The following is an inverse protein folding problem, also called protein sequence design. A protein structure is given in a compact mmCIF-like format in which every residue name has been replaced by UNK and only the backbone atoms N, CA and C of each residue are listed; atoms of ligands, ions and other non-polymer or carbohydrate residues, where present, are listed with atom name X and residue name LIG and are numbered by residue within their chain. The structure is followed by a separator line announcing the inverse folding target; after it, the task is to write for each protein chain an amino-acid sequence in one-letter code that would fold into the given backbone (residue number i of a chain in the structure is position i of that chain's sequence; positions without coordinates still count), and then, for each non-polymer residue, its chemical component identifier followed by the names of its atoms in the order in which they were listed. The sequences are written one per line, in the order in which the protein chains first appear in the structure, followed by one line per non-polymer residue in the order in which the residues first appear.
data_IF_523570059138
#
_entry.id   IF_523570059138
#
_cell.length_a   1.000
_cell.length_b   1.000
_cell.length_c   1.000
_cell.angle_alpha   90.00
_cell.angle_beta   90.00
_cell.angle_gamma   90.00
#
_symmetry.space_group_name_H-M   'P 1'
#
loop_
_entity.id
_entity.type
_entity.pdbx_description
1 polymer ?
#
# COMPACT_ATOMS: atom_id res chain seq x y z
N UNK A 1 57.39 12.11 20.61
CA UNK A 1 56.98 11.63 19.49
C UNK A 1 57.63 11.53 18.32
N UNK A 2 58.06 11.00 17.43
CA UNK A 2 58.64 10.98 16.33
C UNK A 2 58.32 11.86 15.08
N UNK A 3 59.05 12.00 13.77
CA UNK A 3 57.71 12.47 12.76
C UNK A 3 57.22 11.46 11.87
N UNK A 4 57.52 10.50 12.50
CA UNK A 4 56.93 9.65 11.36
C UNK A 4 55.13 9.18 12.46
N UNK A 5 55.24 9.41 13.49
CA UNK A 5 54.30 9.22 14.43
C UNK A 5 53.30 10.34 14.68
N UNK A 6 54.25 11.87 14.15
CA UNK A 6 53.12 13.19 13.61
C UNK A 6 52.39 12.40 12.16
N UNK A 7 53.19 12.50 11.11
CA UNK A 7 52.75 11.69 9.84
C UNK A 7 51.43 11.05 10.30
N UNK A 8 51.70 9.64 10.83
CA UNK A 8 50.60 8.27 11.06
C UNK A 8 49.45 9.33 12.33
N UNK A 9 49.45 9.92 12.93
CA UNK A 9 48.52 10.75 14.19
C UNK A 9 47.89 11.94 12.94
N UNK A 10 48.39 12.13 11.44
CA UNK A 10 47.74 12.52 10.69
C UNK A 10 47.00 12.52 9.90
N UNK A 11 47.31 10.98 9.34
CA UNK A 11 46.30 10.60 8.25
C UNK A 11 45.12 9.76 9.20
N UNK A 12 45.64 9.08 10.11
CA UNK A 12 44.57 8.83 11.00
C UNK A 12 43.30 9.40 11.13
N UNK A 13 43.57 10.86 11.81
CA UNK A 13 42.96 11.63 12.03
C UNK A 13 41.91 12.17 10.59
N UNK A 14 42.40 12.14 9.10
CA UNK A 14 42.12 12.40 8.25
C UNK A 14 41.03 11.11 7.81
N UNK A 15 41.69 10.62 7.74
CA UNK A 15 40.58 8.92 7.32
C UNK A 15 39.52 8.61 8.78
N UNK A 16 39.89 8.98 10.21
CA UNK A 16 38.47 9.19 10.85
C UNK A 16 37.44 10.49 10.53
N UNK A 17 38.09 11.17 10.20
CA UNK A 17 37.29 11.97 9.22
C UNK A 17 36.29 11.78 8.06
N UNK A 18 37.10 11.32 7.53
CA UNK A 18 36.34 11.02 6.19
C UNK A 18 35.46 9.54 6.51
N UNK A 19 35.07 8.44 7.37
CA UNK A 19 34.52 7.81 7.86
C UNK A 19 33.26 8.56 8.56
N UNK A 20 34.08 9.54 9.39
CA UNK A 20 32.67 10.14 10.33
C UNK A 20 31.40 10.86 8.89
N UNK A 21 32.12 11.23 7.75
CA UNK A 21 31.27 11.79 6.73
C UNK A 21 30.72 10.52 6.30
N UNK A 22 30.86 9.30 5.68
CA UNK A 22 30.27 8.06 5.52
C UNK A 22 29.62 7.78 5.96
N UNK A 23 29.42 7.10 7.58
CA UNK A 23 28.81 7.20 8.55
C UNK A 23 27.78 8.25 9.02
N UNK A 24 28.01 9.20 8.40
CA UNK A 24 26.53 10.57 8.73
C UNK A 24 26.08 10.19 7.09
N UNK A 25 26.52 9.93 6.06
CA UNK A 25 26.00 9.54 5.26
C UNK A 25 24.89 7.99 5.09
N UNK A 26 25.57 7.35 5.92
CA UNK A 26 24.99 5.92 6.09
C UNK A 26 23.44 5.65 6.75
N UNK A 27 23.89 7.05 8.00
CA UNK A 27 23.17 7.33 8.63
C UNK A 27 21.79 7.75 8.22
N UNK A 28 21.58 8.79 7.44
CA UNK A 28 20.68 9.61 6.18
C UNK A 28 20.06 8.45 5.42
N UNK A 29 20.85 7.28 5.01
CA UNK A 29 20.63 6.30 4.03
C UNK A 29 19.26 5.51 4.85
N UNK A 30 19.68 5.08 6.12
CA UNK A 30 18.66 4.56 6.72
C UNK A 30 16.96 5.43 7.39
N UNK A 31 17.67 6.84 7.35
CA UNK A 31 16.21 7.47 7.50
C UNK A 31 15.70 7.37 6.51
N UNK A 32 16.04 7.54 5.65
CA UNK A 32 15.27 7.69 4.19
C UNK A 32 14.16 6.75 3.71
N UNK A 33 15.39 4.96 4.28
CA UNK A 33 14.95 3.97 3.78
C UNK A 33 13.28 3.89 5.16
N UNK A 34 13.70 4.15 6.33
CA UNK A 34 12.44 4.25 7.23
C UNK A 34 11.12 4.74 6.94
N UNK A 35 11.64 5.93 6.52
CA UNK A 35 10.59 6.62 5.81
C UNK A 35 9.99 6.20 4.45
N UNK A 36 10.28 5.51 3.81
CA UNK A 36 9.74 4.74 2.73
C UNK A 36 9.39 3.74 3.07
N UNK A 37 9.43 3.07 4.26
CA UNK A 37 8.80 1.98 4.65
C UNK A 37 7.07 2.57 5.49
N UNK A 38 7.43 3.60 6.22
CA UNK A 38 6.32 4.16 6.51
C UNK A 38 5.21 4.79 5.66
N UNK A 39 5.89 5.37 5.01
CA UNK A 39 5.00 5.66 3.37
C UNK A 39 3.74 4.47 3.08
N UNK A 40 5.07 3.53 2.86
CA UNK A 40 4.48 2.59 1.90
C UNK A 40 3.62 1.47 3.09
N UNK A 41 3.65 1.78 4.06
CA UNK A 41 2.39 1.56 5.25
C UNK A 41 0.96 2.29 5.36
N UNK A 42 1.41 3.61 5.18
CA UNK A 42 -0.31 4.39 5.21
C UNK A 42 -0.72 4.29 3.76
N UNK A 43 -0.07 3.88 2.64
CA UNK A 43 -0.40 3.60 1.48
C UNK A 43 -1.41 2.72 1.51
N UNK A 44 -0.53 1.67 1.65
CA UNK A 44 -0.87 0.02 1.97
C UNK A 44 -2.35 0.10 2.93
N UNK A 45 -2.51 0.72 4.14
CA UNK A 45 -3.68 0.92 4.65
C UNK A 45 -5.18 1.69 4.20
N UNK A 46 -4.82 2.93 3.22
CA UNK A 46 -5.14 3.06 2.95
C UNK A 46 -6.05 2.40 1.19
N UNK A 47 -5.27 2.03 0.81
CA UNK A 47 -5.34 0.80 -0.04
C UNK A 47 -6.67 -0.18 0.29
N UNK A 48 -6.19 -1.06 1.54
CA UNK A 48 -7.06 -1.87 2.24
C UNK A 48 -8.38 -1.32 2.74
N UNK A 49 -8.62 0.18 2.84
CA UNK A 49 -10.02 0.42 3.25
C UNK A 49 -10.35 1.13 2.06
N UNK A 50 -9.99 0.94 0.71
CA UNK A 50 -10.78 1.46 -0.13
C UNK A 50 -10.92 0.18 -0.90
N UNK A 51 -10.42 -1.15 -0.68
CA UNK A 51 -10.72 -2.06 -1.05
C UNK A 51 -11.83 -2.96 -0.30
N UNK A 52 -12.03 -2.21 0.82
CA UNK A 52 -13.20 -3.01 2.37
C UNK A 52 -14.37 -1.98 2.06
N UNK A 53 -14.50 -0.43 1.08
CA UNK A 53 -15.54 0.02 0.92
C UNK A 53 -16.12 -0.41 -0.57
N UNK A 54 -14.68 -0.67 -1.69
CA UNK A 54 -16.03 -1.30 -2.45
C UNK A 54 -16.42 -2.76 -2.34
N UNK A 55 -15.73 -3.62 -1.51
CA UNK A 55 -16.17 -4.63 -1.17
C UNK A 55 -17.95 -4.88 -0.38
N UNK A 56 -18.09 -3.55 0.61
CA UNK A 56 -19.23 -3.26 1.17
C UNK A 56 -20.35 -2.70 0.44
N UNK A 57 -20.04 -1.85 -0.47
CA UNK A 57 -20.69 -1.31 -1.71
C UNK A 57 -21.38 -2.82 -2.87
N UNK A 58 -20.73 -3.71 -2.62
CA UNK A 58 -21.34 -4.98 -3.99
C UNK A 58 -21.75 -5.84 -2.90
N UNK A 59 -21.48 -6.35 -1.18
CA UNK A 59 -21.90 -7.39 -0.97
C UNK A 59 -23.42 -6.65 -0.28
N UNK A 60 -23.44 -5.52 -0.16
CA UNK A 60 -24.34 -5.01 0.98
C UNK A 60 -25.56 -4.17 0.27
N UNK A 61 -24.51 -3.05 -0.74
CA UNK A 61 -25.62 -2.34 -1.16
C UNK A 61 -26.25 -2.82 -2.47
N UNK A 62 -25.16 -2.89 -3.25
CA UNK A 62 -26.42 -3.85 -4.31
C UNK A 62 -26.67 -5.15 -3.81
N UNK A 63 -26.48 -6.04 -3.13
CA UNK A 63 -27.29 -6.74 -2.43
C UNK A 63 -28.83 -6.64 -2.35
N UNK A 64 -28.88 -5.65 -1.09
CA UNK A 64 -29.89 -4.92 -0.95
C UNK A 64 -30.85 -4.36 -2.36
N UNK A 65 -30.11 -3.46 -2.67
CA UNK A 65 -30.90 -2.87 -4.23
C UNK A 65 -31.15 -4.23 -5.15
N UNK A 66 -30.09 -5.00 -5.56
CA UNK A 66 -30.81 -6.45 -6.10
C UNK A 66 -32.12 -6.99 -5.66
N UNK A 67 -32.44 -7.23 -4.21
CA UNK A 67 -33.98 -7.42 -3.57
C UNK A 67 -34.77 -6.75 -3.61
N UNK A 68 -34.70 -5.09 -3.68
CA UNK A 68 -35.73 -4.19 -3.69
C UNK A 68 -36.10 -4.30 -5.28
N UNK A 69 -35.16 -4.61 -6.26
CA UNK A 69 -35.62 -4.58 -7.28
C UNK A 69 -36.31 -5.55 -8.10
N UNK A 70 -36.26 -6.93 -7.45
CA UNK A 70 -37.18 -7.83 -7.46
C UNK A 70 -38.49 -7.84 -6.55
N UNK A 71 -38.47 -6.99 -5.69
CA UNK A 71 -39.58 -6.81 -4.73
C UNK A 71 -40.51 -5.98 -5.86
N UNK A 72 -39.86 -4.96 -6.23
CA UNK A 72 -40.91 -3.96 -7.27
C UNK A 72 -41.39 -4.53 -8.79
N UNK A 73 -40.49 -5.38 -8.87
CA UNK A 73 -40.83 -6.34 -9.93
C UNK A 73 -42.20 -7.05 -9.88
N UNK A 74 -42.43 -7.95 -9.00
CA UNK A 74 -43.49 -8.91 -8.23
C UNK A 74 -44.22 -8.33 -7.94
N UNK A 75 -44.44 -6.84 -7.47
CA UNK A 75 -45.60 -5.75 -7.21
C UNK A 75 -46.19 -4.91 -8.34
N UNK A 76 -45.64 -5.04 -9.32
CA UNK A 76 -46.04 -4.41 -10.68
C UNK A 76 -46.42 -5.39 -11.23
N UNK A 77 -45.86 -6.47 -11.50
CA UNK A 77 -46.45 -8.26 -12.48
C UNK A 77 -48.19 -7.99 -11.45
N UNK A 78 -48.09 -8.41 -10.23
CA UNK A 78 -49.06 -8.40 -9.40
C UNK A 78 -50.50 -7.64 -9.78
N UNK A 79 -49.76 -5.67 -10.01
CA UNK A 79 -50.65 -5.14 -10.22
C UNK A 79 -51.37 -5.04 -11.32
N UNK A 80 -50.24 -5.11 -12.19
CA UNK A 80 -50.47 -5.32 -14.07
C UNK A 80 -51.56 -6.96 -14.39
N UNK A 81 -51.83 -8.11 -13.44
CA UNK A 81 -52.56 -8.70 -13.72
C UNK A 81 -53.54 -8.67 -12.96
N UNK A 82 -53.64 -7.77 -11.79
CA UNK A 82 -55.51 -6.75 -11.63
C UNK A 82 -56.01 -6.01 -12.62
N UNK A 83 -55.06 -4.85 -13.03
CA UNK A 83 -55.49 -3.87 -13.96
C UNK A 83 -55.54 -5.01 -15.55
N UNK A 84 -55.01 -5.82 -15.77
CA UNK A 84 -55.69 -6.81 -17.28
C UNK A 84 -57.09 -6.99 -17.15
N UNK A 85 -57.26 -8.00 -15.62
CA UNK A 85 -58.81 -8.31 -15.69
C UNK A 85 -59.78 -7.67 -15.86
N UNK A 86 -59.45 -6.13 -16.13
CA UNK A 86 -60.55 -5.13 -16.18
C UNK A 86 -60.09 -4.82 -17.81
N UNK A 87 -59.38 -4.76 -18.56
CA UNK A 87 -59.31 -3.72 -19.77
C UNK A 87 -58.56 -4.86 -21.09
N UNK A 88 -57.80 -5.55 -20.81
CA UNK A 88 -57.79 -6.73 -21.91
C UNK A 88 -55.81 -6.20 -22.62
N UNK A 89 -55.13 -5.85 -21.99
CA UNK A 89 -53.96 -5.16 -22.53
C UNK A 89 -52.66 -6.08 -22.05
N UNK A 90 -52.44 -6.66 -22.95
CA UNK A 90 -50.73 -7.12 -22.88
C UNK A 90 -49.91 -6.22 -22.86
N UNK A 91 -50.00 -5.49 -23.31
CA UNK A 91 -49.19 -4.05 -23.43
C UNK A 91 -48.43 -3.55 -21.75
N UNK A 92 -49.31 -3.60 -21.08
CA UNK A 92 -48.68 -2.87 -19.48
C UNK A 92 -47.47 -4.40 -19.36
N UNK A 93 -48.79 -5.74 -19.21
CA UNK A 93 -47.43 -6.84 -18.68
C UNK A 93 -45.44 -6.73 -19.49
N UNK A 94 -45.87 -6.90 -21.03
CA UNK A 94 -44.67 -6.55 -21.41
C UNK A 94 -43.58 -5.33 -21.69
N UNK A 95 -44.35 -4.28 -20.53
CA UNK A 95 -43.74 -3.02 -20.44
C UNK A 95 -43.03 -3.41 -19.01
N UNK A 96 -43.98 -4.13 -17.65
CA UNK A 96 -43.00 -4.48 -16.67
C UNK A 96 -41.88 -5.41 -16.96
N UNK A 97 -42.05 -6.36 -17.61
CA UNK A 97 -41.22 -7.13 -17.82
C UNK A 97 -39.43 -6.68 -18.37
N UNK A 98 -39.87 -5.64 -19.77
CA UNK A 98 -38.51 -5.24 -20.00
C UNK A 98 -37.99 -4.65 -19.15
N UNK A 99 -38.79 -3.64 -18.16
CA UNK A 99 -38.15 -2.67 -17.19
C UNK A 99 -37.35 -3.81 -16.20
N UNK A 100 -38.23 -4.65 -15.66
CA UNK A 100 -37.38 -5.67 -14.97
C UNK A 100 -36.12 -6.60 -15.47
N UNK A 101 -36.15 -6.58 -17.17
CA UNK A 101 -35.13 -7.19 -17.75
C UNK A 101 -33.41 -6.15 -17.55
N UNK A 102 -33.99 -5.19 -17.58
CA UNK A 102 -32.89 -3.73 -18.03
C UNK A 102 -32.24 -3.79 -16.70
N UNK A 103 -33.34 -3.65 -15.90
CA UNK A 103 -33.05 -3.25 -14.36
C UNK A 103 -31.88 -4.67 -13.58
N UNK A 104 -32.44 -5.55 -13.93
CA UNK A 104 -31.59 -6.40 -13.22
C UNK A 104 -30.11 -6.54 -13.83
N UNK A 105 -29.92 -6.41 -15.27
CA UNK A 105 -29.20 -6.57 -16.14
C UNK A 105 -27.99 -5.22 -15.92
N UNK A 106 -28.57 -3.84 -15.73
CA UNK A 106 -27.75 -3.10 -15.22
C UNK A 106 -27.28 -3.21 -13.55
N UNK A 107 -27.43 -3.75 -12.78
CA UNK A 107 -27.61 -4.29 -11.35
C UNK A 107 -26.14 -5.73 -11.88
N UNK A 108 -26.60 -6.44 -12.61
CA UNK A 108 -25.46 -7.46 -12.93
C UNK A 108 -24.18 -6.70 -13.60
N UNK A 109 -24.15 -5.76 -14.08
CA UNK A 109 -23.08 -4.81 -14.70
C UNK A 109 -22.07 -4.19 -14.03
N UNK A 110 -22.67 -3.40 -12.56
CA UNK A 110 -22.72 -2.98 -11.47
C UNK A 110 -21.99 -3.98 -11.02
N UNK A 111 -22.35 -4.90 -10.28
CA UNK A 111 -21.62 -6.13 -9.82
C UNK A 111 -20.21 -6.39 -10.53
N UNK A 112 -20.09 -6.70 -11.54
CA UNK A 112 -19.33 -7.02 -12.63
C UNK A 112 -18.33 -5.85 -12.81
N UNK A 113 -18.58 -4.79 -12.75
CA UNK A 113 -18.02 -3.70 -12.59
C UNK A 113 -17.02 -3.72 -10.68
N UNK A 114 -17.50 -3.72 -10.18
CA UNK A 114 -17.15 -3.76 -8.90
C UNK A 114 -16.28 -4.50 -8.42
N UNK A 115 -16.60 -6.16 -9.08
CA UNK A 115 -15.55 -7.11 -8.87
C UNK A 115 -14.33 -7.26 -9.54
N UNK A 116 -14.02 -6.18 -10.95
CA UNK A 116 -12.90 -5.69 -11.58
C UNK A 116 -12.31 -4.62 -11.36
N UNK A 117 -13.08 -3.91 -10.21
CA UNK A 117 -12.48 -2.85 -9.29
C UNK A 117 -11.25 -3.49 -8.19
N UNK A 118 -12.26 -4.36 -7.71
CA UNK A 118 -11.69 -5.03 -6.01
C UNK A 118 -10.24 -6.27 -7.07
N UNK A 119 -10.56 -6.64 -7.76
CA UNK A 119 -9.85 -7.20 -8.34
C UNK A 119 -8.55 -6.35 -9.43
N UNK A 120 -8.40 -5.13 -9.15
CA UNK A 120 -7.60 -4.38 -9.96
C UNK A 120 -6.66 -3.34 -8.27
N UNK A 121 -7.40 -3.13 -7.73
CA UNK A 121 -6.75 -2.41 -6.37
C UNK A 121 -6.23 -3.93 -5.71
N UNK A 122 -6.48 -5.30 -5.64
CA UNK A 122 -5.97 -6.50 -4.83
C UNK A 122 -4.38 -6.36 -5.60
N UNK A 123 -4.60 -6.09 -7.03
CA UNK A 123 -3.19 -5.90 -7.52
C UNK A 123 -2.49 -5.02 -7.04
N UNK A 124 -2.81 -4.09 -7.11
CA UNK A 124 -1.98 -2.67 -6.62
C UNK A 124 -1.58 -3.02 -5.46
N UNK A 125 -2.62 -3.81 -4.50
CA UNK A 125 -2.09 -3.83 -3.04
C UNK A 125 -1.04 -4.94 -2.97
N UNK A 126 -0.58 -5.90 -3.69
CA UNK A 126 0.01 -6.61 -4.22
C UNK A 126 1.64 -5.93 -4.25
N UNK A 127 1.30 -5.03 -5.35
CA UNK A 127 2.91 -4.34 -5.65
C UNK A 127 3.40 -3.74 -4.40
N UNK A 128 2.17 -2.81 -3.85
CA UNK A 128 2.85 -2.16 -2.89
C UNK A 128 3.32 -2.83 -1.19
N UNK A 129 3.20 -4.01 -1.20
CA UNK A 129 3.74 -5.20 0.05
C UNK A 129 4.51 -5.85 -0.71
N UNK A 130 4.99 -5.97 -1.87
CA UNK A 130 6.61 -6.21 -2.44
C UNK A 130 7.47 -5.00 -2.65
N UNK A 131 6.64 -4.14 -2.67
CA UNK A 131 7.87 -2.72 -2.53
C UNK A 131 8.34 -2.23 -1.59
N UNK A 132 7.04 -2.77 0.02
CA UNK A 132 7.36 -2.58 1.14
C UNK A 132 8.77 -3.48 1.81
N UNK A 133 8.66 -4.61 1.33
CA UNK A 133 9.08 -6.16 1.44
C UNK A 133 11.03 -5.39 0.97
N UNK A 134 11.22 -4.88 0.23
CA UNK A 134 12.83 -3.92 -1.14
C UNK A 134 12.66 -3.02 0.19
N UNK A 135 11.72 -2.11 0.27
CA UNK A 135 12.46 -1.36 1.28
C UNK A 135 12.45 -1.80 2.67
N UNK A 136 12.15 -2.92 3.56
CA UNK A 136 12.63 -3.73 4.88
C UNK A 136 13.82 -3.96 4.55
N UNK A 137 14.49 -4.65 3.50
CA UNK A 137 15.24 -5.04 2.79
C UNK A 137 17.02 -3.96 2.84
N UNK A 138 16.31 -3.14 2.51
CA UNK A 138 17.10 -1.49 2.81
C UNK A 138 17.53 -0.91 3.82
N UNK A 139 16.61 -1.20 4.65
CA UNK A 139 16.89 -0.81 6.14
C UNK A 139 17.83 -1.75 6.56
N UNK A 140 17.61 -2.84 6.36
CA UNK A 140 18.79 -3.65 7.01
C UNK A 140 19.99 -3.22 6.61
N UNK A 141 20.19 -2.88 4.92
CA UNK A 141 21.39 -3.18 4.55
C UNK A 141 21.88 -2.01 4.70
N UNK A 142 21.37 -0.95 5.16
CA UNK A 142 21.87 0.67 5.22
C UNK A 142 22.22 0.69 6.97
N UNK A 143 21.54 -0.18 7.73
CA UNK A 143 21.92 -0.23 9.19
C UNK A 143 23.66 -1.23 9.44
N UNK A 144 23.45 -2.07 8.68
CA UNK A 144 24.37 -3.07 8.45
C UNK A 144 25.93 -2.18 7.53
N UNK A 145 25.34 -1.20 6.57
CA UNK A 145 26.38 -0.69 6.30
C UNK A 145 27.31 0.56 7.40
N UNK A 146 26.13 1.29 8.04
CA UNK A 146 26.22 2.27 9.37
C UNK A 146 27.23 1.48 10.17
N UNK A 147 26.99 0.00 10.76
CA UNK A 147 27.69 -0.45 11.64
C UNK A 147 28.76 -0.82 11.59
N UNK A 148 29.10 -1.38 10.09
CA UNK A 148 30.55 -1.58 9.42
C UNK A 148 31.20 -0.29 9.79
N UNK A 149 30.86 1.14 9.22
CA UNK A 149 31.44 1.96 9.30
C UNK A 149 31.71 2.50 11.12
N UNK A 150 31.07 2.28 11.97
CA UNK A 150 30.86 2.64 13.44
C UNK A 150 32.26 1.75 13.96
N UNK A 151 32.26 0.69 13.48
CA UNK A 151 33.55 -0.31 13.36
C UNK A 151 34.81 -0.12 12.79
N UNK A 152 35.15 0.70 12.21
CA UNK A 152 35.54 0.95 11.39
C UNK A 152 36.13 2.17 11.54
N UNK A 153 35.81 3.18 12.27
CA UNK A 153 36.02 4.14 13.31
C UNK A 153 36.30 3.70 14.25
N UNK A 154 35.87 2.83 15.55
CA UNK A 154 36.35 2.63 16.48
C UNK A 154 37.47 1.89 16.90
N UNK A 155 37.73 1.29 15.02
CA UNK A 155 39.43 0.68 15.07
C UNK A 155 40.32 1.79 14.81
N UNK A 156 40.08 2.87 13.89
CA UNK A 156 41.10 3.66 13.31
C UNK A 156 41.26 4.32 14.75
N UNK A 157 40.13 5.11 15.55
CA UNK A 157 40.66 5.88 16.62
C UNK A 157 41.02 4.79 17.80
N UNK A 158 41.05 3.89 17.97
CA UNK A 158 42.07 2.90 19.08
C UNK A 158 43.23 2.91 18.33
N UNK A 159 43.97 2.70 16.83
CA UNK A 159 45.07 3.12 16.18
C UNK A 159 45.74 4.10 16.65
N UNK A 160 44.89 5.17 16.76
CA UNK A 160 44.94 6.84 16.95
C UNK A 160 45.61 6.99 18.31
N UNK A 161 44.54 6.58 19.47
CA UNK A 161 44.85 6.55 20.76
C UNK A 161 46.30 5.61 21.10
N UNK A 162 46.45 4.71 20.66
CA UNK A 162 47.73 4.07 21.02
C UNK A 162 49.16 4.46 20.29
N UNK A 163 49.04 5.75 19.39
CA UNK A 163 50.04 6.60 19.09
C UNK A 163 50.41 8.00 19.95
N UNK A 164 49.14 7.99 21.18
CA UNK A 164 49.57 9.24 22.01
C UNK A 164 49.94 8.63 23.52
N UNK A 165 51.55 8.56 23.64
CA UNK A 165 51.50 8.26 24.66
C UNK A 165 51.38 8.98 26.00
N UNK A 166 50.41 8.37 26.68
CA UNK A 166 49.76 8.56 27.88
C UNK A 166 48.15 10.10 28.22
N UNK A 167 47.51 9.26 28.07
CA UNK A 167 46.68 9.98 29.09
C UNK A 167 46.70 9.94 30.48
#
# INVERSE_FOLDING_TARGET
MDVLDELAEFRLNAELGGLRVLRAGAQNDVSWAEERVSSLNSEIQSMQESINKAKSYRDIELADLKAKSKQVHDDLVKAGKEVNKGMDESSTQSGVEKISSDSAGTIDSICAACNSLIKRLNGQLGDLRSEREGAEADVVSAKARRDSLDGQISSTQSKLDGLRPGS
#
